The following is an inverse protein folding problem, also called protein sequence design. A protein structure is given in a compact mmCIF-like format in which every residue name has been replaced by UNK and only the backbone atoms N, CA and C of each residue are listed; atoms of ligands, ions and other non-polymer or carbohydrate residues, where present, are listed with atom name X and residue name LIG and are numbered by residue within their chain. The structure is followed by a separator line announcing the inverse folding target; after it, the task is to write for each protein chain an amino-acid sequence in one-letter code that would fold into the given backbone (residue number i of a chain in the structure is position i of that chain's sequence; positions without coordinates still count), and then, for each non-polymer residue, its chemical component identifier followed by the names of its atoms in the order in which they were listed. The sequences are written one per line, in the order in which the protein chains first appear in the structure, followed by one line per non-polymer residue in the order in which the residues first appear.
data_IF_243421892657
#
_entry.id   IF_243421892657
#
_cell.length_a   1.000
_cell.length_b   1.000
_cell.length_c   1.000
_cell.angle_alpha   90.00
_cell.angle_beta   90.00
_cell.angle_gamma   90.00
#
_symmetry.space_group_name_H-M   'P 1'
#
loop_
_entity.id
_entity.type
_entity.pdbx_description
1 polymer ?
#
# COMPACT_ATOMS: atom_id res chain seq x y z
N UNK A 1 36.60 20.74 14.03
CA UNK A 1 35.60 21.08 12.52
C UNK A 1 36.68 20.45 11.77
N UNK A 2 36.10 19.13 10.97
CA UNK A 2 36.87 18.81 9.93
C UNK A 2 36.34 18.41 8.97
N UNK A 3 37.03 19.45 7.83
CA UNK A 3 35.49 19.18 7.26
C UNK A 3 36.63 17.73 6.01
N UNK A 4 35.67 16.75 5.26
CA UNK A 4 36.28 15.74 5.07
C UNK A 4 35.71 16.29 3.53
N UNK A 5 36.61 16.60 2.84
CA UNK A 5 36.37 16.84 1.12
C UNK A 5 36.53 15.31 0.30
N UNK A 6 35.09 14.78 0.13
CA UNK A 6 35.68 13.67 -1.04
C UNK A 6 35.49 14.04 -2.53
N UNK A 7 37.03 13.91 -3.24
CA UNK A 7 36.74 14.14 -4.28
C UNK A 7 35.84 13.25 -5.53
N UNK A 8 35.61 13.51 -6.40
CA UNK A 8 34.63 13.13 -7.71
C UNK A 8 35.59 11.71 -7.98
N UNK A 9 35.14 10.51 -8.34
CA UNK A 9 35.43 9.55 -9.57
C UNK A 9 34.45 10.05 -10.36
N UNK A 10 35.11 9.57 -11.70
CA UNK A 10 34.96 9.82 -12.84
C UNK A 10 35.33 8.14 -13.32
N UNK A 11 33.97 8.45 -14.96
CA UNK A 11 34.70 7.07 -15.44
C UNK A 11 33.34 5.67 -15.32
N UNK A 12 32.67 5.08 -15.59
CA UNK A 12 31.79 5.41 -17.37
C UNK A 12 30.66 4.20 -17.24
N UNK A 13 29.48 4.66 -18.39
CA UNK A 13 29.61 4.72 -19.59
C UNK A 13 28.03 5.32 -19.59
N UNK A 14 28.07 6.47 -20.40
CA UNK A 14 26.62 6.64 -20.38
C UNK A 14 25.98 6.18 -21.86
N UNK A 15 24.48 5.90 -22.00
CA UNK A 15 23.50 5.89 -23.07
C UNK A 15 23.55 4.95 -23.80
N UNK A 16 21.99 4.17 -23.45
CA UNK A 16 20.86 4.41 -24.29
C UNK A 16 19.77 4.27 -23.74
N UNK A 17 18.93 5.12 -23.04
CA UNK A 17 17.56 5.05 -22.82
C UNK A 17 16.56 5.76 -23.82
N UNK A 18 16.05 5.35 -24.43
CA UNK A 18 14.85 5.83 -25.49
C UNK A 18 14.43 6.32 -24.00
N UNK A 19 14.22 7.74 -24.40
CA UNK A 19 12.98 8.36 -23.69
C UNK A 19 11.81 8.07 -24.15
N UNK A 20 11.18 7.41 -23.34
CA UNK A 20 9.51 7.12 -23.53
C UNK A 20 9.00 7.89 -22.28
N UNK A 21 8.63 9.12 -22.82
CA UNK A 21 7.86 9.95 -22.15
C UNK A 21 7.12 9.55 -21.09
N UNK A 22 7.38 9.15 -19.64
CA UNK A 22 6.19 8.41 -19.21
C UNK A 22 6.51 7.04 -18.12
N UNK A 23 7.78 7.12 -17.89
CA UNK A 23 8.28 5.91 -17.10
C UNK A 23 8.77 6.59 -15.65
N UNK A 24 7.64 6.08 -14.92
CA UNK A 24 8.28 6.39 -13.00
C UNK A 24 9.56 5.60 -12.54
N UNK A 25 10.50 6.81 -12.47
CA UNK A 25 11.44 6.21 -12.03
C UNK A 25 11.38 5.47 -10.41
N UNK A 26 11.15 4.62 -10.05
CA UNK A 26 11.18 4.14 -9.07
C UNK A 26 12.50 3.34 -8.36
N UNK A 27 13.18 3.69 -7.55
CA UNK A 27 14.14 2.97 -7.34
C UNK A 27 14.00 1.65 -6.73
N UNK A 28 14.99 0.37 -7.07
CA UNK A 28 14.45 -0.93 -6.37
C UNK A 28 14.89 -1.28 -4.82
N UNK A 29 15.31 -0.27 -4.17
CA UNK A 29 15.38 -0.24 -3.04
C UNK A 29 15.09 1.13 -1.96
N UNK A 30 14.53 1.06 -1.27
CA UNK A 30 14.42 2.39 -0.21
C UNK A 30 15.14 3.30 -0.18
N UNK A 31 15.31 4.15 1.43
CA UNK A 31 16.15 5.09 1.51
C UNK A 31 17.33 4.34 2.54
N UNK A 32 16.67 3.01 2.91
CA UNK A 32 17.38 1.94 4.15
C UNK A 32 18.48 1.12 3.36
N UNK A 33 18.47 0.85 2.53
CA UNK A 33 18.18 -0.47 1.33
C UNK A 33 18.08 -1.54 1.33
N UNK A 34 16.39 -1.73 1.67
CA UNK A 34 15.62 -2.73 1.93
C UNK A 34 15.15 -2.25 0.68
N UNK A 35 14.76 -3.90 0.22
CA UNK A 35 13.60 -3.96 -1.01
C UNK A 35 12.35 -3.73 -0.39
N UNK A 36 11.37 -3.34 -1.78
CA UNK A 36 10.12 -3.03 -1.55
C UNK A 36 9.50 -4.58 -1.43
N UNK A 37 8.23 -4.46 -0.50
CA UNK A 37 7.46 -5.46 -0.63
C UNK A 37 7.97 -6.90 -0.34
N UNK A 38 9.10 -7.19 0.86
CA UNK A 38 9.81 -8.27 1.39
C UNK A 38 9.11 -9.19 2.04
N UNK A 39 8.50 -10.37 1.75
CA UNK A 39 7.88 -11.17 2.63
C UNK A 39 8.68 -12.35 3.20
N UNK A 40 9.50 -12.00 2.49
CA UNK A 40 10.54 -13.39 3.08
C UNK A 40 11.35 -13.31 3.97
N UNK A 41 11.75 -12.23 4.71
CA UNK A 41 12.34 -12.02 6.04
C UNK A 41 11.55 -12.35 7.29
N UNK A 42 11.59 -13.44 7.84
CA UNK A 42 11.50 -13.40 8.94
C UNK A 42 11.01 -12.06 9.72
N UNK A 43 10.09 -11.44 10.52
CA UNK A 43 10.25 -10.08 10.90
C UNK A 43 8.45 -9.69 11.83
N UNK A 44 8.83 -9.33 12.56
CA UNK A 44 7.23 -8.89 13.63
C UNK A 44 6.33 -8.38 12.44
N UNK A 45 6.38 -7.27 11.66
CA UNK A 45 5.63 -6.97 10.55
C UNK A 45 5.41 -8.22 9.90
N UNK A 46 5.89 -8.85 9.41
CA UNK A 46 5.26 -9.84 8.51
C UNK A 46 4.31 -10.85 9.16
N UNK A 47 4.84 -11.12 10.19
CA UNK A 47 4.02 -11.82 11.36
C UNK A 47 2.59 -11.33 11.25
N UNK A 48 2.39 -10.29 11.49
CA UNK A 48 1.19 -9.40 11.92
C UNK A 48 0.49 -9.38 10.08
N UNK A 49 1.37 -9.00 8.92
CA UNK A 49 0.72 -8.83 7.66
C UNK A 49 0.34 -10.45 7.35
N UNK A 50 0.77 -11.40 7.83
CA UNK A 50 0.03 -12.72 7.31
C UNK A 50 -1.05 -13.30 8.12
N UNK A 51 -1.15 -12.81 9.74
CA UNK A 51 -1.83 -13.11 10.32
C UNK A 51 -3.33 -12.15 9.84
N UNK A 52 -3.26 -11.10 9.08
CA UNK A 52 -4.02 -9.61 8.76
C UNK A 52 -4.85 -10.41 7.52
N UNK A 53 -3.85 -11.00 6.46
CA UNK A 53 -4.19 -12.19 5.27
C UNK A 53 -4.99 -13.26 5.51
N UNK A 54 -4.06 -14.08 6.35
CA UNK A 54 -5.34 -14.98 7.29
C UNK A 54 -6.84 -14.62 7.57
N UNK A 55 -6.79 -13.96 8.49
CA UNK A 55 -8.16 -13.43 8.75
C UNK A 55 -9.07 -12.99 7.37
N UNK A 56 -8.57 -12.21 7.17
CA UNK A 56 -9.15 -11.62 4.97
C UNK A 56 -9.46 -13.08 4.52
N UNK A 57 -8.80 -14.16 4.00
CA UNK A 57 -8.88 -14.94 3.25
C UNK A 57 -10.30 -16.06 4.12
N UNK A 58 -10.09 -16.10 5.31
CA UNK A 58 -11.33 -16.72 5.87
C UNK A 58 -12.94 -16.13 5.88
N UNK A 59 -12.55 -14.60 6.56
CA UNK A 59 -14.34 -13.91 6.53
C UNK A 59 -14.30 -12.84 5.76
N UNK A 60 -13.67 -12.95 4.74
CA UNK A 60 -13.84 -12.02 3.61
C UNK A 60 -15.30 -12.54 2.22
N UNK A 61 -16.49 -12.98 3.16
CA UNK A 61 -17.56 -13.54 2.17
C UNK A 61 -18.19 -12.70 1.25
N UNK A 62 -18.57 -13.11 0.33
CA UNK A 62 -19.61 -12.05 -0.48
C UNK A 62 -20.81 -11.73 0.65
N UNK A 63 -21.19 -12.33 1.55
CA UNK A 63 -22.12 -11.90 2.32
C UNK A 63 -22.14 -10.75 3.39
N UNK A 64 -20.47 -11.32 4.13
CA UNK A 64 -20.07 -9.99 4.85
C UNK A 64 -19.63 -8.41 3.48
N UNK A 65 -19.23 -9.00 2.70
CA UNK A 65 -19.01 -7.48 1.88
C UNK A 65 -20.21 -6.79 1.67
N UNK A 66 -21.25 -7.64 1.13
CA UNK A 66 -22.87 -6.75 1.23
C UNK A 66 -23.19 -6.22 2.20
N UNK A 67 -23.25 -7.05 3.60
CA UNK A 67 -23.34 -6.23 5.04
C UNK A 67 -23.18 -4.96 4.70
N UNK A 68 -21.14 -5.16 4.49
CA UNK A 68 -20.66 -4.30 5.29
C UNK A 68 -20.77 -2.71 3.83
N UNK A 69 -21.20 -3.11 2.60
CA UNK A 69 -21.75 -2.07 1.94
C UNK A 69 -22.97 -1.49 1.84
N UNK A 70 -24.39 -2.12 2.74
CA UNK A 70 -25.75 -1.71 3.08
C UNK A 70 -24.94 -0.71 4.58
N UNK A 71 -24.37 -1.13 5.36
CA UNK A 71 -24.05 -0.67 6.83
C UNK A 71 -23.00 1.02 6.33
N UNK A 72 -21.96 0.92 5.80
CA UNK A 72 -21.27 2.04 5.33
C UNK A 72 -21.87 2.92 4.32
N UNK A 73 -22.71 2.06 3.02
CA UNK A 73 -22.86 3.22 2.14
C UNK A 73 -24.14 4.06 2.51
N UNK A 74 -24.22 4.53 3.68
CA UNK A 74 -25.61 5.48 4.38
C UNK A 74 -24.34 6.74 4.75
N UNK A 75 -23.08 6.60 5.20
CA UNK A 75 -22.77 7.85 4.88
C UNK A 75 -22.62 8.78 6.09
N UNK A 76 -23.21 7.48 7.35
CA UNK A 76 -23.73 8.58 8.71
C UNK A 76 -23.11 8.57 9.97
N UNK A 77 -21.78 7.97 9.49
CA UNK A 77 -20.91 8.03 10.90
C UNK A 77 -20.16 8.47 11.65
N UNK A 78 -19.56 9.56 10.65
CA UNK A 78 -18.72 10.54 11.45
C UNK A 78 -18.78 11.96 10.12
N UNK A 79 -18.47 13.22 10.31
CA UNK A 79 -17.64 14.17 9.37
C UNK A 79 -16.72 14.69 10.23
N UNK A 80 -15.63 14.28 8.86
CA UNK A 80 -14.50 14.81 10.04
C UNK A 80 -13.51 15.35 8.20
N UNK A 81 -12.25 16.27 8.63
CA UNK A 81 -11.84 16.70 7.05
C UNK A 81 -10.96 15.81 7.07
N UNK A 82 -9.67 16.47 6.02
CA UNK A 82 -8.59 15.24 5.68
C UNK A 82 -7.64 15.60 6.84
N UNK A 83 -7.85 16.52 7.58
CA UNK A 83 -6.86 16.87 8.40
C UNK A 83 -6.87 16.53 9.84
N UNK A 84 -7.91 15.57 10.19
CA UNK A 84 -8.19 15.04 11.02
C UNK A 84 -7.64 13.79 11.05
N UNK A 85 -7.19 13.47 10.15
CA UNK A 85 -6.15 11.67 10.08
C UNK A 85 -5.30 11.97 11.14
N UNK A 86 -4.89 10.67 11.82
CA UNK A 86 -3.67 10.64 12.07
C UNK A 86 -2.47 10.84 11.05
N UNK A 87 -1.41 11.44 11.83
CA UNK A 87 -0.20 11.67 11.18
C UNK A 87 0.49 10.87 10.12
N UNK A 88 0.65 9.30 10.51
CA UNK A 88 1.02 8.21 9.50
C UNK A 88 0.54 8.37 8.07
N UNK A 89 -1.02 8.46 8.52
CA UNK A 89 -1.68 8.17 7.20
C UNK A 89 -1.73 10.15 6.64
N UNK A 90 -2.16 10.98 7.31
CA UNK A 90 -1.69 12.17 5.94
C UNK A 90 -0.29 12.15 5.28
N UNK A 91 0.55 11.86 5.92
CA UNK A 91 1.92 11.63 5.57
C UNK A 91 2.01 10.84 3.93
N UNK A 92 1.41 9.58 4.32
CA UNK A 92 1.23 8.96 3.29
C UNK A 92 0.69 9.40 2.02
N UNK A 93 -0.69 10.12 2.11
CA UNK A 93 -0.90 10.56 1.36
C UNK A 93 -0.79 11.86 0.30
N UNK A 94 0.24 12.32 1.57
CA UNK A 94 1.07 14.29 1.08
C UNK A 94 2.04 13.08 -0.07
N UNK A 95 2.60 11.95 0.47
CA UNK A 95 3.89 11.70 0.21
C UNK A 95 3.59 10.87 -1.45
N UNK A 96 2.65 10.27 -1.48
CA UNK A 96 1.92 9.68 -2.80
C UNK A 96 1.39 11.26 -3.39
N UNK A 97 0.65 12.16 -3.28
CA UNK A 97 0.28 13.36 -3.89
C UNK A 97 1.66 14.16 -4.86
N UNK A 98 2.35 14.08 -3.90
CA UNK A 98 3.48 15.17 -4.35
C UNK A 98 4.75 14.26 -5.34
N UNK A 99 4.36 13.09 -5.30
CA UNK A 99 5.62 12.27 -6.15
C UNK A 99 5.11 12.48 -7.13
N UNK A 100 3.59 12.22 -7.62
CA UNK A 100 2.43 12.12 -8.97
C UNK A 100 2.95 13.57 -8.83
N UNK A 101 2.95 14.61 -8.33
CA UNK A 101 2.92 15.81 -8.81
C UNK A 101 4.37 16.68 -9.49
N UNK A 102 5.02 15.54 -8.84
CA UNK A 102 6.29 15.77 -9.79
C UNK A 102 6.29 15.34 -11.06
N UNK A 103 6.01 13.98 -11.32
CA UNK A 103 6.20 13.23 -12.22
C UNK A 103 5.11 13.50 -13.29
N UNK A 104 4.01 14.03 -12.91
CA UNK A 104 2.95 14.20 -13.74
C UNK A 104 2.27 15.57 -13.46
N UNK A 105 3.11 16.47 -13.66
CA UNK A 105 2.80 18.02 -13.04
C UNK A 105 1.55 18.46 -13.12
N UNK A 106 1.06 18.34 -14.97
CA UNK A 106 -0.43 18.58 -15.28
C UNK A 106 -1.34 18.08 -15.50
N UNK A 107 -1.78 17.00 -14.68
CA UNK A 107 -2.30 16.16 -14.29
C UNK A 107 -3.21 15.97 -12.80
N UNK A 108 -4.13 17.49 -12.74
CA UNK A 108 -4.30 17.58 -11.80
C UNK A 108 -5.59 16.74 -10.77
N UNK A 109 -5.88 15.91 -11.74
CA UNK A 109 -6.36 14.93 -10.88
C UNK A 109 -6.31 14.14 -10.57
N UNK A 110 -4.80 13.80 -10.53
CA UNK A 110 -4.03 12.57 -10.49
C UNK A 110 -3.30 13.05 -9.20
N UNK A 111 -3.04 14.31 -8.84
CA UNK A 111 -2.45 14.66 -7.96
C UNK A 111 -3.54 14.53 -6.57
N UNK A 112 -5.13 15.01 -6.87
CA UNK A 112 -6.10 14.77 -6.03
C UNK A 112 -6.30 13.08 -5.69
N UNK A 113 -6.48 12.60 -7.01
CA UNK A 113 -6.60 11.47 -6.79
C UNK A 113 -5.77 10.33 -5.65
N UNK A 114 -4.40 10.66 -5.85
CA UNK A 114 -3.30 10.18 -5.10
C UNK A 114 -3.68 10.75 -3.22
N UNK A 115 -4.01 12.01 -2.74
CA UNK A 115 -4.46 12.38 -2.03
C UNK A 115 -5.49 11.91 -1.61
N UNK A 116 -6.14 11.35 -2.10
CA UNK A 116 -7.90 10.33 -1.49
C UNK A 116 -7.72 9.32 -1.38
N UNK A 117 -7.17 8.84 -1.96
CA UNK A 117 -6.77 7.17 -2.89
C UNK A 117 -6.95 6.63 -1.57
N UNK A 118 -6.64 6.33 -0.16
CA UNK A 118 -6.34 5.53 1.08
C UNK A 118 -7.43 6.46 1.76
N UNK A 119 -7.87 7.07 1.84
CA UNK A 119 -9.19 7.69 2.73
C UNK A 119 -10.31 6.60 3.53
N UNK A 120 -10.11 5.82 2.57
CA UNK A 120 -11.57 4.36 3.20
C UNK A 120 -10.57 3.47 4.40
N UNK A 121 -9.32 3.91 4.94
CA UNK A 121 -8.70 3.64 6.01
C UNK A 121 -9.67 3.85 7.34
N UNK A 122 -10.06 5.45 6.93
CA UNK A 122 -11.27 5.79 8.21
C UNK A 122 -11.81 5.28 8.73
N UNK A 123 -12.47 3.69 8.19
CA UNK A 123 -13.28 2.91 8.93
C UNK A 123 -12.23 2.18 9.65
N UNK A 124 -10.91 1.86 9.91
CA UNK A 124 -10.45 1.46 11.20
C UNK A 124 -10.42 2.90 12.70
N UNK A 125 -11.13 3.88 12.22
CA UNK A 125 -10.64 4.91 13.79
C UNK A 125 -11.95 4.66 14.12
N UNK A 126 -12.29 4.94 15.34
CA UNK A 126 -13.16 4.67 16.44
C UNK A 126 -14.54 5.30 16.20
N UNK A 127 -14.65 6.53 15.79
CA UNK A 127 -15.51 7.53 15.12
C UNK A 127 -16.04 6.69 14.06
N UNK A 128 -15.80 5.67 13.38
CA UNK A 128 -16.09 5.32 11.91
C UNK A 128 -16.81 4.41 12.12
N UNK A 129 -16.24 3.14 12.89
CA UNK A 129 -16.74 1.75 13.34
C UNK A 129 -15.41 0.71 14.05
N UNK A 130 -14.34 1.64 13.50
CA UNK A 130 -13.11 0.46 14.60
C UNK A 130 -13.34 -0.95 13.70
N UNK A 131 -12.83 -0.90 12.70
CA UNK A 131 -13.12 -2.28 12.16
C UNK A 131 -12.11 -2.52 12.20
N UNK A 132 -11.73 -4.26 12.08
CA UNK A 132 -10.38 -4.89 11.98
C UNK A 132 -10.30 -4.85 11.00
N UNK A 133 -8.60 -3.88 10.84
CA UNK A 133 -7.64 -4.51 9.85
C UNK A 133 -7.71 -5.06 8.86
N UNK A 134 -7.80 -6.28 9.00
CA UNK A 134 -8.59 -7.23 7.96
C UNK A 134 -9.87 -7.22 6.93
N UNK A 135 -10.49 -6.25 7.26
CA UNK A 135 -11.43 -6.21 6.18
C UNK A 135 -11.28 -5.11 5.68
N UNK A 136 -10.09 -4.26 5.87
CA UNK A 136 -10.10 -3.03 5.35
C UNK A 136 -8.70 -2.57 4.33
N UNK A 137 -7.51 -3.20 4.72
CA UNK A 137 -6.37 -2.46 4.37
C UNK A 137 -5.18 -3.67 3.51
N UNK A 138 -6.23 -4.67 3.48
CA UNK A 138 -5.71 -6.04 2.33
C UNK A 138 -5.83 -6.00 1.11
N UNK A 139 -5.18 -6.22 0.42
CA UNK A 139 -5.07 -6.78 -1.22
C UNK A 139 -6.49 -7.71 -1.93
N UNK A 140 -7.26 -7.13 -2.09
CA UNK A 140 -8.36 -7.36 -2.75
C UNK A 140 -8.05 -8.35 -3.86
N UNK A 141 -7.71 -9.10 -3.82
CA UNK A 141 -7.18 -9.89 -5.15
C UNK A 141 -8.85 -10.56 -5.32
N UNK A 142 -9.03 -10.06 -6.28
CA UNK A 142 -10.86 -10.80 -7.16
C UNK A 142 -10.62 -11.79 -6.22
N UNK A 143 -11.99 -12.59 -5.60
CA UNK A 143 -12.56 -13.59 -5.23
C UNK A 143 -12.68 -14.60 -6.42
N UNK A 144 -12.17 -15.02 -7.17
CA UNK A 144 -12.09 -15.55 -8.42
C UNK A 144 -11.13 -15.91 -9.25
N UNK A 145 -9.85 -14.72 -9.11
CA UNK A 145 -8.92 -15.04 -9.93
C UNK A 145 -7.40 -15.37 -9.22
N UNK A 146 -6.78 -16.41 -9.76
CA UNK A 146 -6.00 -17.02 -9.25
C UNK A 146 -4.76 -16.40 -9.84
N UNK A 147 -4.34 -15.12 -9.04
CA UNK A 147 -2.61 -15.30 -9.64
C UNK A 147 -2.04 -15.25 -8.04
N UNK A 148 -0.81 -16.39 -9.07
CA UNK A 148 -0.34 -16.89 -8.37
C UNK A 148 0.75 -16.42 -7.15
N UNK A 149 1.15 -15.17 -6.85
CA UNK A 149 2.06 -14.90 -6.08
C UNK A 149 1.96 -14.58 -4.96
N UNK A 150 0.65 -14.43 -4.32
CA UNK A 150 0.48 -14.25 -2.65
C UNK A 150 -0.54 -15.65 -2.48
N UNK A 151 -0.62 -16.35 -3.49
CA UNK A 151 -1.47 -17.76 -3.18
C UNK A 151 -0.40 -18.87 -2.55
N UNK A 152 1.01 -18.80 -3.57
CA UNK A 152 1.85 -19.91 -3.63
C UNK A 152 2.36 -19.70 -1.50
N UNK A 153 2.45 -18.54 -1.34
CA UNK A 153 3.06 -18.22 -0.01
C UNK A 153 2.23 -18.39 0.86
N UNK A 154 1.14 -18.51 1.10
CA UNK A 154 -0.09 -18.94 2.06
C UNK A 154 -0.16 -20.45 2.06
N UNK A 155 -0.27 -21.18 1.07
CA UNK A 155 -0.08 -22.75 0.68
C UNK A 155 0.86 -23.43 0.93
N UNK A 156 1.86 -22.79 1.18
CA UNK A 156 3.26 -23.60 1.58
C UNK A 156 3.49 -24.00 3.17
N UNK A 157 3.08 -23.09 3.85
CA UNK A 157 3.41 -22.73 5.43
C UNK A 157 2.23 -23.34 6.05
N UNK A 158 1.12 -23.74 5.34
CA UNK A 158 -0.18 -24.31 6.26
C UNK A 158 0.05 -26.08 6.44
N UNK A 159 0.61 -26.95 5.34
CA UNK A 159 1.00 -28.00 5.02
C UNK A 159 -0.32 -28.75 5.10
N UNK A 160 -1.00 -28.69 4.40
CA UNK A 160 -2.31 -29.37 4.19
C UNK A 160 -2.52 -29.62 2.38
N UNK A 161 -2.41 -30.94 2.26
CA UNK A 161 -2.56 -31.59 1.37
C UNK A 161 -4.34 -31.40 1.08
N UNK A 162 -5.26 -31.22 0.65
CA UNK A 162 -6.18 -31.48 0.05
C UNK A 162 -6.73 -31.78 -1.74
N UNK A 163 -6.59 -33.31 -1.35
CA UNK A 163 -7.31 -33.62 -2.89
C UNK A 163 -8.37 -33.28 -3.50
#
# INVERSE_FOLDING_TARGET
MTVIVLEPNESSNAENETAVDGELDVPRRNAFGHDFRDFEKESMRNAIVQECYRKNHIYQTCEFANKKKEEYGKLNKAEMSIWDLDEPQIDHLLQTAEAIRRDHPHEHWLHLTALIHDLGKVLLHPAFGEEPQWCVVVFQGKSGLSEPSIQHQGRNLLGEHWT
#
